data_IF_864638863683
#
_entry.id   IF_864638863683
#
_cell.length_a   1.000
_cell.length_b   1.000
_cell.length_c   1.000
_cell.angle_alpha   90.00
_cell.angle_beta   90.00
_cell.angle_gamma   90.00
#
_symmetry.space_group_name_H-M   'P 1'
#
loop_
_entity.id
_entity.type
_entity.pdbx_description
1 polymer ?
#
# COMPACT_ATOMS: atom_id res chain seq x y z
N UNK A 1 2.85 -18.50 13.54
CA UNK A 1 2.14 -16.94 13.36
C UNK A 1 2.83 -16.07 12.48
N UNK A 2 2.01 -15.81 11.27
CA UNK A 2 3.29 -14.72 10.35
C UNK A 2 3.34 -13.71 10.98
N UNK A 3 4.36 -13.09 10.88
CA UNK A 3 4.42 -11.61 11.09
C UNK A 3 3.92 -11.36 10.01
N UNK A 4 3.40 -9.73 9.83
CA UNK A 4 3.50 -8.90 8.55
C UNK A 4 4.66 -8.65 8.18
N UNK A 5 5.07 -8.03 6.59
CA UNK A 5 6.19 -7.71 6.36
C UNK A 5 5.88 -6.42 5.90
N UNK A 6 7.09 -5.43 6.43
CA UNK A 6 6.59 -4.16 6.16
C UNK A 6 7.24 -3.99 4.39
N UNK A 7 6.63 -3.24 3.91
CA UNK A 7 6.87 -2.94 2.50
C UNK A 7 7.51 -1.46 2.34
N UNK A 8 7.07 -0.45 2.81
CA UNK A 8 7.44 0.89 3.18
C UNK A 8 6.42 1.52 4.29
N UNK A 9 6.54 2.98 4.21
CA UNK A 9 5.13 3.65 5.09
C UNK A 9 4.91 5.25 3.81
N UNK A 10 4.18 5.42 3.29
CA UNK A 10 3.35 6.62 3.47
C UNK A 10 4.03 7.97 3.23
N UNK A 11 4.94 9.06 2.70
CA UNK A 11 5.19 10.16 3.01
C UNK A 11 4.20 10.97 2.71
N UNK A 12 3.93 12.68 3.36
CA UNK A 12 3.05 13.01 2.78
C UNK A 12 3.99 14.39 3.31
N UNK A 13 3.98 15.28 2.20
CA UNK A 13 4.77 16.61 2.36
C UNK A 13 3.61 17.17 2.61
N UNK A 14 3.39 17.85 3.71
CA UNK A 14 2.00 18.90 3.66
C UNK A 14 3.00 20.11 4.05
N UNK A 15 2.54 21.38 3.72
CA UNK A 15 3.45 22.98 3.99
C UNK A 15 2.99 22.70 5.33
N UNK A 16 1.92 22.61 5.78
CA UNK A 16 1.07 23.05 7.50
C UNK A 16 1.38 22.02 8.72
N UNK A 17 2.91 21.37 8.24
CA UNK A 17 2.99 20.13 8.75
C UNK A 17 3.30 20.19 10.62
N UNK A 18 2.70 21.06 11.51
CA UNK A 18 3.05 20.95 12.57
C UNK A 18 2.09 19.61 13.44
N UNK A 19 1.07 18.98 12.71
CA UNK A 19 0.32 18.15 12.93
C UNK A 19 0.52 16.85 12.42
N UNK A 20 1.49 16.13 12.64
CA UNK A 20 1.62 14.60 12.29
C UNK A 20 0.27 14.05 13.04
N UNK A 21 -0.68 13.65 12.90
CA UNK A 21 -1.50 12.96 13.83
C UNK A 21 -3.21 13.05 13.04
N UNK A 22 -2.99 14.40 12.61
CA UNK A 22 -4.66 14.43 11.61
C UNK A 22 -4.72 13.80 10.18
N UNK A 23 -3.74 13.10 9.65
CA UNK A 23 -3.81 12.55 8.40
C UNK A 23 -4.44 11.13 8.79
N UNK A 24 -5.52 10.63 8.04
CA UNK A 24 -5.37 8.96 7.88
C UNK A 24 -5.61 8.33 6.48
N UNK A 25 -5.10 7.39 6.59
CA UNK A 25 -4.74 6.48 5.13
C UNK A 25 -5.44 5.54 5.20
N UNK A 26 -6.10 5.05 4.00
CA UNK A 26 -7.08 4.11 3.64
C UNK A 26 -6.56 3.43 1.78
N UNK A 27 -6.61 2.36 1.76
CA UNK A 27 -6.89 1.79 0.25
C UNK A 27 -8.08 3.20 -0.14
N UNK A 28 -7.56 3.66 -1.80
CA UNK A 28 -8.40 4.15 -2.44
C UNK A 28 -9.73 3.46 -3.05
N UNK A 29 -10.76 3.91 -1.93
CA UNK A 29 -11.91 3.24 -1.91
C UNK A 29 -13.16 3.47 -2.96
N UNK A 30 -12.43 3.26 -4.69
CA UNK A 30 -13.10 3.14 -5.72
C UNK A 30 -14.58 1.72 -5.18
N UNK A 31 -15.62 1.73 -5.50
CA UNK A 31 -16.53 0.83 -5.17
C UNK A 31 -15.87 -0.22 -6.27
N UNK A 32 -15.19 -0.76 -5.64
CA UNK A 32 -14.50 -2.14 -6.53
C UNK A 32 -14.94 -3.09 -6.59
N UNK A 33 -15.12 -3.23 -8.00
CA UNK A 33 -16.07 -4.54 -8.70
C UNK A 33 -14.75 -4.90 -9.24
N UNK A 34 -13.72 -4.75 -9.31
CA UNK A 34 -12.52 -5.38 -9.93
C UNK A 34 -11.16 -6.43 -9.31
N UNK A 35 -11.42 -7.26 -9.98
CA UNK A 35 -10.36 -8.00 -9.32
C UNK A 35 -8.89 -7.54 -8.63
N UNK A 36 -8.60 -7.01 -9.62
CA UNK A 36 -7.28 -6.11 -8.73
C UNK A 36 -7.58 -5.68 -7.54
N UNK A 37 -8.59 -5.21 -7.61
CA UNK A 37 -8.41 -4.36 -5.94
C UNK A 37 -8.85 -5.19 -4.76
N UNK A 38 -9.55 -6.25 -5.21
CA UNK A 38 -9.69 -7.46 -4.12
C UNK A 38 -8.45 -8.04 -3.89
N UNK A 39 -7.74 -8.33 -4.92
CA UNK A 39 -5.99 -9.15 -4.76
C UNK A 39 -5.40 -7.92 -4.02
N UNK A 40 -5.53 -6.76 -3.83
CA UNK A 40 -4.59 -5.60 -3.00
C UNK A 40 -5.09 -6.16 -1.78
N UNK A 41 -6.38 -5.77 -1.28
CA UNK A 41 -7.13 -5.59 0.03
C UNK A 41 -6.77 -7.44 0.66
N UNK A 42 -7.34 -8.12 -0.36
CA UNK A 42 -7.05 -9.62 0.70
C UNK A 42 -5.07 -9.93 0.81
N UNK A 43 -4.42 -9.26 0.23
CA UNK A 43 -2.39 -9.36 0.05
C UNK A 43 -1.93 -8.05 1.19
N UNK A 44 -2.61 -7.00 1.14
CA UNK A 44 -1.70 -5.48 1.89
C UNK A 44 -2.94 -5.08 2.67
N UNK A 45 -2.45 -4.72 3.66
CA UNK A 45 -2.89 -3.66 4.73
C UNK A 45 -2.32 -2.63 4.87
N UNK A 46 -3.00 -1.10 5.26
CA UNK A 46 -2.25 -0.07 5.01
C UNK A 46 -2.63 0.12 6.63
N UNK A 47 -1.83 0.95 7.44
CA UNK A 47 -1.97 1.18 9.36
C UNK A 47 -2.48 2.76 8.42
N UNK A 48 -3.80 3.18 9.06
CA UNK A 48 -4.54 4.33 8.93
C UNK A 48 -4.12 5.25 9.61
N UNK A 49 -2.99 5.22 10.59
CA UNK A 49 -3.01 6.22 11.65
C UNK A 49 -1.55 6.41 11.03
N UNK A 50 -0.53 5.47 10.76
CA UNK A 50 0.82 5.72 9.89
C UNK A 50 1.04 5.75 8.78
N UNK A 51 0.21 5.23 7.95
CA UNK A 51 0.29 5.12 6.30
C UNK A 51 1.55 4.08 6.49
N UNK A 52 1.73 3.31 6.77
CA UNK A 52 2.76 1.80 6.89
C UNK A 52 1.74 0.82 5.93
N UNK A 53 2.48 0.36 5.22
CA UNK A 53 1.98 -0.73 4.27
C UNK A 53 2.29 -1.95 4.90
N UNK A 54 1.47 -2.66 5.16
CA UNK A 54 2.35 -4.16 5.38
C UNK A 54 1.88 -5.13 4.32
N UNK A 55 2.56 -6.25 3.78
CA UNK A 55 2.01 -7.66 3.25
C UNK A 55 1.46 -8.68 4.26
N UNK A 56 0.44 -8.85 4.01
CA UNK A 56 -0.12 -10.47 5.13
C UNK A 56 -0.19 -11.46 3.83
N UNK A 57 0.10 -11.46 3.11
CA UNK A 57 0.50 -12.83 2.29
C UNK A 57 1.65 -12.26 1.07
N UNK A 58 2.94 -12.96 0.94
CA UNK A 58 3.36 -12.10 -0.23
C UNK A 58 2.79 -13.67 -1.64
N UNK A 59 2.70 -12.82 -2.50
CA UNK A 59 1.88 -13.69 -3.35
C UNK A 59 2.64 -13.01 -4.63
N UNK A 60 3.42 -14.09 -5.45
CA UNK A 60 3.92 -13.69 -6.72
C UNK A 60 3.07 -12.71 -7.69
N UNK A 61 3.21 -11.53 -8.16
CA UNK A 61 2.82 -10.52 -9.26
C UNK A 61 3.00 -9.58 -9.12
N UNK A 62 2.37 -8.36 -10.14
CA UNK A 62 2.28 -7.28 -10.07
C UNK A 62 0.97 -6.65 -9.61
N UNK A 63 0.82 -5.77 -8.87
CA UNK A 63 -0.04 -5.15 -7.93
C UNK A 63 0.18 -3.59 -7.90
N UNK A 64 -0.83 -2.69 -8.44
CA UNK A 64 -1.12 -1.46 -8.32
C UNK A 64 -1.67 -1.37 -7.24
N UNK A 65 -1.34 -0.24 -6.46
CA UNK A 65 -1.67 0.00 -4.83
C UNK A 65 -2.15 1.58 -5.42
N UNK A 66 -3.43 1.80 -5.09
CA UNK A 66 -3.76 2.76 -4.70
C UNK A 66 -4.99 2.98 -3.70
N UNK A 67 -4.24 4.27 -2.65
CA UNK A 67 -5.08 5.09 -1.89
C UNK A 67 -5.11 6.46 -1.74
N UNK A 68 -5.74 6.50 -0.83
CA UNK A 68 -6.38 8.00 -0.44
C UNK A 68 -5.35 8.00 0.87
N UNK A 69 -5.80 9.83 1.33
CA UNK A 69 -5.23 10.33 2.12
C UNK A 69 -6.35 11.45 2.90
N UNK A 70 -7.09 11.49 4.04
CA UNK A 70 -8.20 11.89 4.25
C UNK A 70 -7.22 13.05 5.17
N UNK A 71 -7.64 14.16 5.57
CA UNK A 71 -6.95 14.97 6.48
C UNK A 71 -8.21 15.54 7.38
N UNK A 72 -7.96 15.65 8.76
CA UNK A 72 -9.11 15.50 9.40
C UNK A 72 -9.54 17.02 9.75
N UNK A 73 -9.00 18.00 9.32
CA UNK A 73 -9.02 19.92 9.43
C UNK A 73 -9.46 19.81 8.09
N UNK A 74 -9.05 19.59 7.13
CA UNK A 74 -9.58 20.07 5.65
C UNK A 74 -10.21 18.65 5.32
N UNK A 75 -11.38 18.94 4.63
CA UNK A 75 -11.88 17.59 3.61
C UNK A 75 -11.34 17.77 2.56
N UNK A 76 -9.87 17.60 2.13
CA UNK A 76 -8.87 17.45 1.16
C UNK A 76 -8.54 15.80 0.75
N UNK A 77 -9.24 15.15 -0.31
CA UNK A 77 -9.07 14.23 -0.66
C UNK A 77 -7.82 14.03 -1.87
N UNK A 78 -6.85 13.45 -1.73
CA UNK A 78 -6.01 13.12 -2.44
C UNK A 78 -5.26 11.72 -3.03
N UNK A 79 -5.56 11.23 -3.96
CA UNK A 79 -5.83 10.12 -4.71
C UNK A 79 -4.04 9.72 -4.70
N UNK A 80 -3.18 9.03 -4.74
CA UNK A 80 -2.33 8.51 -5.15
C UNK A 80 -2.14 7.11 -5.31
N UNK A 81 -1.20 6.59 -7.23
CA UNK A 81 -1.07 5.43 -7.19
C UNK A 81 0.65 5.02 -7.04
N UNK A 82 0.64 3.80 -6.86
CA UNK A 82 2.25 2.96 -6.44
C UNK A 82 2.04 1.79 -7.30
N UNK A 83 3.38 1.64 -7.71
CA UNK A 83 3.25 0.00 -8.73
C UNK A 83 4.45 -0.68 -7.83
N UNK A 84 3.70 -2.21 -7.18
CA UNK A 84 4.98 -2.69 -6.56
C UNK A 84 5.04 -4.01 -7.35
N UNK A 85 6.07 -5.16 -7.48
CA UNK A 85 6.53 -6.37 -8.06
C UNK A 85 6.94 -7.74 -7.13
N UNK A 86 6.25 -8.35 -6.73
CA UNK A 86 6.87 -9.30 -5.71
C UNK A 86 7.22 -10.44 -6.65
N UNK A 87 7.97 -10.72 -6.26
CA UNK A 87 8.83 -11.63 -7.52
C UNK A 87 9.71 -13.01 -6.45
N UNK A 88 9.53 -13.89 -6.44
CA UNK A 88 10.26 -15.36 -6.00
C UNK A 88 11.78 -15.31 -6.62
N UNK A 89 12.79 -15.13 -6.05
CA UNK A 89 13.78 -15.23 -6.53
C UNK A 89 14.31 -16.92 -6.45
N UNK A 90 13.64 -18.07 -6.09
CA UNK A 90 14.26 -19.33 -6.33
C UNK A 90 14.28 -20.12 -7.81
N UNK A 91 13.75 -18.82 -8.69
CA UNK A 91 13.71 -19.57 -10.19
C UNK A 91 15.13 -18.94 -11.14
N UNK A 92 16.16 -18.36 -10.29
CA UNK A 92 17.81 -18.16 -11.01
C UNK A 92 17.84 -19.46 -11.81
N UNK A 93 17.18 -20.11 -12.96
CA UNK A 93 17.67 -21.62 -13.59
C UNK A 93 19.43 -21.40 -13.48
N UNK A 94 20.07 -22.14 -13.23
CA UNK A 94 21.41 -22.54 -13.38
C UNK A 94 21.59 -22.68 -15.25
N UNK A 95 21.94 -21.83 -15.44
CA UNK A 95 22.99 -22.12 -17.31
C UNK A 95 24.15 -22.60 -17.06
N UNK A 96 24.26 -23.79 -16.72
CA UNK A 96 25.80 -24.75 -16.49
C UNK A 96 26.26 -24.64 -18.10
N UNK A 97 26.93 -23.65 -19.09
CA UNK A 97 27.85 -24.30 -19.67
C UNK A 97 28.99 -24.11 -19.40
#
# INVERSE_FOLDING_TARGET
>A
LYRPIELGKINVEDPDDWDVGDKKFSWLNESSTTMEDLNVRNNFYIDSNSGQILAKKLINGLYKLKFQIFDNHYQHMNSYGYGIGIIDEKFKAIKKD
#
